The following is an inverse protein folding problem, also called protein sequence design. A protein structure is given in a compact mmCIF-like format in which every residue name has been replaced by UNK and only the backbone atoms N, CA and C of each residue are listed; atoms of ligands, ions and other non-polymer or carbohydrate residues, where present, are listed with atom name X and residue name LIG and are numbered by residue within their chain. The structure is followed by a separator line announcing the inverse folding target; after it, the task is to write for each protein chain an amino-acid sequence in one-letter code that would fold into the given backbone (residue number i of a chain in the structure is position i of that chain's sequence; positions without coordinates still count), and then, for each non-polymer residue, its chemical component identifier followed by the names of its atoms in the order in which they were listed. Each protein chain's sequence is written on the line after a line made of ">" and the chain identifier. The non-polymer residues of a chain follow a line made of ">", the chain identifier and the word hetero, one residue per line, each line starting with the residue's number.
data_IF_238925969457
#
_entry.id   IF_238925969457
#
_cell.length_a   1.000
_cell.length_b   1.000
_cell.length_c   1.000
_cell.angle_alpha   90.00
_cell.angle_beta   90.00
_cell.angle_gamma   90.00
#
_symmetry.space_group_name_H-M   'P 1'
#
loop_
_entity.id
_entity.type
_entity.pdbx_description
1 polymer ?
#
# COMPACT_ATOMS: atom_id res chain seq x y z
N UNK A 1 14.53 17.29 1.44
CA UNK A 1 13.91 16.58 0.40
C UNK A 1 12.17 17.74 0.71
N UNK A 2 11.60 17.14 -0.66
CA UNK A 2 10.61 17.96 -0.63
C UNK A 2 9.53 18.69 0.30
N UNK A 3 9.30 19.43 1.01
CA UNK A 3 7.81 19.18 1.79
C UNK A 3 6.61 18.06 1.35
N UNK A 4 6.13 18.27 0.38
CA UNK A 4 5.04 17.28 -0.55
C UNK A 4 5.53 16.03 -0.48
N UNK A 5 7.00 15.52 -0.65
CA UNK A 5 7.09 14.31 -0.30
C UNK A 5 7.04 13.37 0.99
N UNK A 6 7.76 14.15 2.39
CA UNK A 6 7.66 14.00 3.61
C UNK A 6 5.63 13.83 3.74
N UNK A 7 4.84 14.72 3.14
CA UNK A 7 3.48 14.68 3.55
C UNK A 7 3.19 13.57 2.74
N UNK A 8 3.77 12.71 1.74
CA UNK A 8 3.64 12.01 0.99
C UNK A 8 3.77 10.42 2.22
N UNK A 9 4.74 10.40 2.26
CA UNK A 9 5.29 9.57 3.26
C UNK A 9 4.38 9.08 4.83
N UNK A 10 4.08 10.18 5.39
CA UNK A 10 2.73 10.66 6.08
C UNK A 10 1.84 10.04 5.80
N UNK A 11 1.34 10.19 4.71
CA UNK A 11 0.05 9.57 4.52
C UNK A 11 0.09 8.14 3.93
N UNK A 12 1.21 8.06 3.20
CA UNK A 12 1.46 6.40 3.34
C UNK A 12 1.59 5.69 5.11
N UNK A 13 2.42 6.24 5.88
CA UNK A 13 1.96 5.80 7.17
C UNK A 13 0.84 5.36 7.56
N UNK A 14 -0.11 6.41 7.50
CA UNK A 14 -1.84 6.85 7.59
C UNK A 14 -2.49 5.63 7.19
N UNK A 15 -1.89 5.71 6.02
CA UNK A 15 -2.77 4.25 4.83
C UNK A 15 -2.01 2.74 5.57
N UNK A 16 -1.04 2.43 5.53
CA UNK A 16 -0.52 0.87 6.23
C UNK A 16 -1.13 1.19 7.69
N UNK A 17 -1.15 1.86 8.88
CA UNK A 17 -1.80 2.11 10.04
C UNK A 17 -3.16 1.46 9.96
N UNK A 18 -3.75 2.25 9.36
CA UNK A 18 -5.49 1.80 9.07
C UNK A 18 -5.65 0.64 7.95
N UNK A 19 -5.03 0.03 7.30
CA UNK A 19 -5.06 -1.09 6.56
C UNK A 19 -4.20 -2.18 7.33
N UNK A 20 -4.18 -2.15 8.63
CA UNK A 20 -3.82 -2.98 9.98
C UNK A 20 -4.65 -3.21 10.22
N UNK A 21 -5.21 -1.71 11.15
CA UNK A 21 -6.62 -1.72 11.58
C UNK A 21 -7.59 -2.52 10.84
N UNK A 22 -8.12 -2.43 9.85
CA UNK A 22 -9.07 -2.90 9.31
C UNK A 22 -8.67 -4.67 9.07
N UNK A 23 -7.18 -5.16 9.11
CA UNK A 23 -7.10 -6.13 9.01
C UNK A 23 -7.51 -7.53 10.37
N UNK A 24 -7.08 -6.43 11.44
CA UNK A 24 -7.06 -6.96 12.78
C UNK A 24 -8.72 -6.42 13.19
N UNK A 25 -9.86 -6.23 12.54
CA UNK A 25 -10.60 -5.71 12.51
C UNK A 25 -11.36 -6.38 11.99
N UNK A 26 -10.43 -7.37 11.09
CA UNK A 26 -11.22 -8.43 9.95
C UNK A 26 -12.81 -7.80 8.74
N UNK A 27 -12.38 -6.10 8.61
CA UNK A 27 -13.02 -5.65 7.61
C UNK A 27 -12.92 -5.94 6.66
N UNK A 28 -13.19 -6.85 6.05
CA UNK A 28 -13.09 -7.05 4.32
C UNK A 28 -13.72 -6.48 3.30
N UNK A 29 -13.52 -5.74 2.29
CA UNK A 29 -12.05 -6.12 1.61
C UNK A 29 -11.04 -4.94 1.90
N UNK A 30 -11.35 -3.78 3.15
CA UNK A 30 -10.43 -2.55 3.41
C UNK A 30 -8.89 -2.68 3.36
N UNK A 31 -8.61 -3.77 3.94
CA UNK A 31 -7.00 -3.76 4.53
C UNK A 31 -6.65 -3.93 2.93
N UNK A 32 -7.33 -5.05 1.90
CA UNK A 32 -6.40 -4.51 0.44
C UNK A 32 -6.44 -3.46 -0.14
N UNK A 33 -7.70 -2.69 -0.19
CA UNK A 33 -8.01 -1.29 -0.70
C UNK A 33 -7.29 -0.59 -0.07
N UNK A 34 -6.81 -0.16 1.24
CA UNK A 34 -6.10 0.24 1.79
C UNK A 34 -4.18 0.68 1.83
N UNK A 35 -3.87 -0.88 1.48
CA UNK A 35 -2.72 -1.21 1.66
C UNK A 35 -2.25 -1.11 0.04
N UNK A 36 -3.06 -1.10 -1.12
CA UNK A 36 -2.72 -0.95 -2.30
C UNK A 36 -1.89 0.87 -2.29
N UNK A 37 -3.06 1.50 -2.27
CA UNK A 37 -2.07 3.20 -2.80
C UNK A 37 -1.03 3.07 -1.75
N UNK A 38 -1.19 2.91 -0.36
CA UNK A 38 0.13 2.51 0.42
C UNK A 38 1.66 2.15 -0.26
N UNK A 39 1.42 1.56 -0.89
CA UNK A 39 2.34 0.60 -1.92
C UNK A 39 2.83 1.29 -2.62
N UNK A 40 1.80 1.66 -3.40
CA UNK A 40 2.13 2.65 -4.75
C UNK A 40 2.86 3.66 -4.79
N UNK A 41 2.05 4.63 -3.11
CA UNK A 41 3.39 5.51 -2.81
C UNK A 41 4.99 5.53 -2.39
N UNK A 42 4.97 3.94 -1.70
CA UNK A 42 6.25 3.44 -1.55
C UNK A 42 7.13 3.30 -2.56
N UNK A 43 6.36 2.56 -3.68
CA UNK A 43 6.88 2.72 -5.21
C UNK A 43 7.85 3.68 -5.52
N UNK A 44 7.04 5.16 -5.66
CA UNK A 44 7.39 6.37 -5.66
C UNK A 44 8.47 6.80 -4.88
N UNK A 45 8.43 6.67 -3.71
CA UNK A 45 9.09 7.51 -2.66
C UNK A 45 10.42 6.57 -2.99
N UNK A 46 10.28 5.04 -3.15
CA UNK A 46 11.62 4.50 -3.67
C UNK A 46 12.23 4.51 -4.71
N UNK A 47 11.53 4.61 -6.02
CA UNK A 47 12.36 5.32 -7.00
C UNK A 47 12.82 6.48 -6.69
N UNK A 48 12.50 7.39 -6.26
CA UNK A 48 13.15 8.97 -5.93
C UNK A 48 14.43 8.55 -5.33
N UNK A 49 14.53 8.26 -3.76
CA UNK A 49 15.63 7.39 -3.18
C UNK A 49 16.52 6.28 -3.62
N UNK A 50 16.13 5.76 -4.72
CA UNK A 50 17.37 4.77 -5.77
C UNK A 50 17.12 3.32 -4.55
N UNK A 51 16.33 3.28 -3.90
CA UNK A 51 15.83 2.44 -3.00
C UNK A 51 15.42 0.88 -3.52
N UNK A 52 16.19 -0.22 -4.02
CA UNK A 52 16.23 -1.12 -4.67
C UNK A 52 14.98 -1.81 -4.16
N UNK A 53 14.99 -2.40 -2.67
CA UNK A 53 15.03 -3.74 -1.85
C UNK A 53 12.82 -3.05 -1.31
N UNK A 54 12.85 -1.41 -1.23
CA UNK A 54 11.64 -0.94 -0.95
C UNK A 54 10.76 -0.72 -2.32
N UNK A 55 11.32 -0.72 -3.25
CA UNK A 55 10.62 -0.57 -4.78
C UNK A 55 10.02 -2.54 -4.92
N UNK A 56 10.72 -2.88 -5.27
CA UNK A 56 10.73 -4.38 -5.32
C UNK A 56 9.53 -5.20 -4.45
N UNK A 57 9.83 -5.04 -3.09
CA UNK A 57 8.39 -5.79 -2.31
C UNK A 57 7.19 -4.69 -2.65
N UNK A 58 7.44 -3.82 -2.87
CA UNK A 58 5.97 -3.13 -3.00
C UNK A 58 5.90 -3.17 -4.26
N UNK A 59 6.12 -3.58 -5.28
CA UNK A 59 5.52 -4.01 -6.59
C UNK A 59 4.83 -5.51 -6.43
N UNK A 60 5.51 -6.63 -5.73
CA UNK A 60 4.85 -8.01 -5.03
C UNK A 60 4.08 -7.31 -4.56
N UNK A 61 3.82 -6.71 -3.75
CA UNK A 61 2.61 -6.36 -2.34
C UNK A 61 1.52 -6.08 -3.67
N UNK A 62 1.38 -5.12 -4.30
CA UNK A 62 0.69 -4.40 -5.02
C UNK A 62 0.11 -5.48 -5.86
N UNK A 63 0.67 -6.33 -7.08
CA UNK A 63 0.57 -7.09 -7.32
C UNK A 63 -0.41 -8.54 -6.71
N UNK A 64 0.01 -8.95 -5.36
CA UNK A 64 -0.86 -9.61 -4.12
C UNK A 64 -2.04 -8.53 -3.74
N UNK A 65 -2.40 -7.36 -3.72
CA UNK A 65 -3.21 -6.90 -3.27
C UNK A 65 -4.93 -6.61 -4.70
N UNK A 66 -4.02 -6.18 -5.85
CA UNK A 66 -4.63 -6.57 -7.02
C UNK A 66 -5.69 -7.79 -7.49
N UNK A 67 -4.76 -8.99 -6.80
CA UNK A 67 -5.38 -10.22 -7.19
C UNK A 67 -6.26 -10.89 -6.09
N UNK A 68 -5.72 -9.81 -5.20
CA UNK A 68 -7.06 -10.49 -3.61
C UNK A 68 -8.06 -9.34 -4.23
N UNK A 69 -8.21 -8.13 -4.49
CA UNK A 69 -9.63 -7.32 -4.68
C UNK A 69 -10.27 -7.91 -5.67
N UNK A 70 -9.49 -8.67 -6.69
CA UNK A 70 -10.12 -8.96 -8.18
C UNK A 70 -10.82 -10.39 -7.61
N UNK A 71 -10.13 -11.23 -7.07
CA UNK A 71 -10.48 -12.17 -6.13
C UNK A 71 -11.80 -12.29 -5.55
N UNK A 72 -11.69 -11.13 -4.13
CA UNK A 72 -12.75 -10.70 -3.60
C UNK A 72 -14.33 -10.45 -4.32
N UNK A 73 -13.77 -9.58 -5.36
CA UNK A 73 -15.26 -9.16 -6.29
C UNK A 73 -15.88 -9.74 -6.84
N UNK A 74 -14.73 -11.22 -7.26
CA UNK A 74 -15.36 -12.28 -8.31
C UNK A 74 -16.22 -13.78 -7.60
N UNK A 75 -15.19 -13.37 -6.90
CA UNK A 75 -16.17 -14.45 -5.73
C UNK A 75 -17.22 -14.17 -4.79
N UNK A 76 -17.82 -12.63 -4.72
CA UNK A 76 -18.33 -12.43 -3.67
C UNK A 76 -19.52 -11.90 -4.33
#
# INVERSE_FOLDING_TARGET
>A
MSRHLQELKWFAFALGLASTLALVLEMHPWPMLLSLPFCLIWIYVAWLNTEPQLKYINIVFSGLYVWGILRYFLSG
#
